data_IF_109136491110
#
_entry.id   IF_109136491110
#
_cell.length_a   1.000
_cell.length_b   1.000
_cell.length_c   1.000
_cell.angle_alpha   90.00
_cell.angle_beta   90.00
_cell.angle_gamma   90.00
#
_symmetry.space_group_name_H-M   'P 1'
#
loop_
_entity.id
_entity.type
_entity.pdbx_description
1 polymer ?
#
# COMPACT_ATOMS: atom_id res chain seq x y z
N UNK A 1 44.83 70.15 -8.47
CA UNK A 1 44.63 68.85 -9.31
C UNK A 1 43.66 67.85 -8.22
N UNK A 2 42.51 67.84 -9.03
CA UNK A 2 41.12 67.53 -8.52
C UNK A 2 41.19 66.05 -8.55
N UNK A 3 41.10 65.11 -8.06
CA UNK A 3 40.84 64.08 -8.36
C UNK A 3 39.12 63.48 -7.88
N UNK A 4 38.31 62.80 -8.59
CA UNK A 4 37.24 62.38 -8.77
C UNK A 4 37.08 60.55 -8.79
N UNK A 5 36.54 60.85 -7.41
CA UNK A 5 36.14 59.37 -7.18
C UNK A 5 34.96 58.80 -8.05
N UNK A 6 35.43 57.54 -8.69
CA UNK A 6 33.66 57.24 -9.17
C UNK A 6 33.35 55.98 -8.30
N UNK A 7 32.36 55.73 -8.13
CA UNK A 7 31.29 55.07 -7.31
C UNK A 7 30.83 54.16 -8.32
N UNK A 8 30.94 52.56 -7.83
CA UNK A 8 30.76 51.69 -8.67
C UNK A 8 29.15 51.28 -7.99
N UNK A 9 27.73 51.56 -8.39
CA UNK A 9 26.95 50.93 -7.75
C UNK A 9 26.69 49.74 -8.52
N UNK A 10 26.83 48.22 -7.29
CA UNK A 10 26.74 46.99 -7.70
C UNK A 10 25.29 46.80 -7.76
N UNK A 11 24.47 46.43 -8.98
CA UNK A 11 23.24 46.18 -8.75
C UNK A 11 23.22 44.60 -8.39
N UNK A 12 22.96 44.14 -7.40
CA UNK A 12 22.59 42.66 -6.89
C UNK A 12 21.06 42.42 -7.21
N UNK A 13 20.96 41.69 -8.64
CA UNK A 13 20.07 41.08 -8.74
C UNK A 13 19.70 39.73 -7.77
N UNK A 14 18.71 40.06 -7.18
CA UNK A 14 17.92 39.07 -6.55
C UNK A 14 17.29 38.49 -7.43
N UNK A 15 17.55 37.12 -7.45
CA UNK A 15 16.87 35.90 -8.10
C UNK A 15 15.69 35.41 -7.03
N UNK A 16 14.56 35.82 -7.10
CA UNK A 16 13.19 35.29 -6.78
C UNK A 16 13.48 33.81 -7.26
N UNK A 17 13.75 32.57 -6.73
CA UNK A 17 13.68 31.71 -6.93
C UNK A 17 11.96 31.39 -6.66
N UNK A 18 11.04 31.42 -7.31
CA UNK A 18 10.05 30.91 -7.48
C UNK A 18 9.54 29.33 -7.33
N UNK A 19 9.48 28.94 -5.99
CA UNK A 19 8.86 27.94 -5.32
C UNK A 19 7.57 27.16 -6.11
N UNK A 20 7.93 25.99 -6.87
CA UNK A 20 6.64 25.61 -7.44
C UNK A 20 5.71 25.57 -6.30
N UNK A 21 4.65 25.91 -6.94
CA UNK A 21 3.35 25.76 -5.87
C UNK A 21 2.78 24.74 -5.62
N UNK A 22 2.58 24.42 -4.51
CA UNK A 22 2.46 22.95 -3.73
C UNK A 22 1.42 22.14 -4.52
N UNK A 23 1.73 20.93 -5.56
CA UNK A 23 0.45 20.55 -6.13
C UNK A 23 -0.75 20.01 -5.66
N UNK A 24 -1.24 20.18 -4.03
CA UNK A 24 -1.47 20.32 -3.38
C UNK A 24 -2.94 20.71 -3.55
N UNK A 25 -2.54 22.31 -3.64
CA UNK A 25 -3.65 23.02 -3.83
C UNK A 25 -4.56 22.93 -5.13
N UNK A 26 -4.21 22.43 -5.87
CA UNK A 26 -4.64 21.79 -7.43
C UNK A 26 -5.92 20.77 -7.67
N UNK A 27 -5.54 19.77 -6.36
CA UNK A 27 -6.45 19.01 -5.84
C UNK A 27 -7.84 19.10 -5.41
N UNK A 28 -9.00 18.39 -6.14
CA UNK A 28 -9.67 18.33 -5.78
C UNK A 28 -10.00 17.47 -4.11
N UNK A 29 -10.60 18.36 -3.46
CA UNK A 29 -10.24 18.38 -2.01
C UNK A 29 -11.21 16.75 -1.32
N UNK A 30 -12.19 16.74 -2.09
CA UNK A 30 -12.64 15.19 -2.29
C UNK A 30 -12.15 14.00 -2.84
N UNK A 31 -11.36 14.05 -3.97
CA UNK A 31 -10.49 12.97 -4.71
C UNK A 31 -9.15 13.13 -4.59
N UNK A 32 -8.81 13.07 -3.24
CA UNK A 32 -7.54 12.67 -2.92
C UNK A 32 -6.98 11.60 -1.78
N UNK A 33 -5.79 11.07 -1.89
CA UNK A 33 -5.45 10.33 -1.01
C UNK A 33 -5.71 8.93 -1.34
N UNK A 34 -5.79 8.68 -2.84
CA UNK A 34 -5.70 7.06 -3.60
C UNK A 34 -4.47 6.52 -3.02
N UNK A 35 -4.64 5.65 -2.34
CA UNK A 35 -3.72 4.50 -1.99
C UNK A 35 -3.69 3.49 -3.33
N UNK A 36 -2.93 2.92 -3.70
CA UNK A 36 -2.52 2.27 -4.11
C UNK A 36 -3.33 0.37 -3.57
N UNK A 37 -4.29 -0.35 -4.34
CA UNK A 37 -5.19 -1.17 -4.01
C UNK A 37 -4.89 -2.13 -4.73
N UNK A 38 -4.40 -3.29 -4.36
CA UNK A 38 -4.16 -4.35 -5.28
C UNK A 38 -5.35 -5.81 -4.99
N UNK A 39 -5.86 -5.56 -3.90
CA UNK A 39 -7.17 -6.56 -3.10
C UNK A 39 -8.39 -6.53 -4.34
N UNK A 40 -8.36 -5.55 -5.14
CA UNK A 40 -9.71 -5.56 -5.97
C UNK A 40 -8.83 -6.08 -7.82
N UNK A 41 -9.36 -6.81 -8.04
CA UNK A 41 -9.30 -6.35 -9.89
C UNK A 41 -10.23 -5.66 -10.54
N UNK A 42 -9.90 -4.97 -11.25
CA UNK A 42 -10.72 -4.80 -12.47
C UNK A 42 -10.56 -5.58 -13.96
N UNK A 43 -12.12 -5.72 -14.39
CA UNK A 43 -12.23 -6.32 -15.77
C UNK A 43 -13.11 -5.19 -16.80
N UNK A 44 -12.51 -4.97 -18.10
CA UNK A 44 -13.70 -4.25 -18.89
C UNK A 44 -14.20 -5.32 -20.05
N UNK A 45 -15.44 -5.85 -19.91
CA UNK A 45 -15.55 -6.71 -20.94
C UNK A 45 -15.59 -8.09 -20.92
N UNK A 46 -15.50 -8.27 -19.66
CA UNK A 46 -14.44 -9.52 -18.86
C UNK A 46 -12.64 -9.71 -19.33
N UNK A 47 -12.34 -8.75 -19.71
CA UNK A 47 -10.87 -8.58 -19.78
C UNK A 47 -10.07 -7.17 -18.93
N UNK A 48 -8.64 -7.61 -18.14
CA UNK A 48 -8.07 -6.67 -17.60
C UNK A 48 -7.49 -5.92 -18.22
N UNK A 49 -7.63 -4.30 -18.87
CA UNK A 49 -7.14 -3.51 -19.27
C UNK A 49 -5.57 -3.08 -19.02
N UNK A 50 -4.99 -3.27 -20.04
CA UNK A 50 -3.42 -3.08 -20.28
C UNK A 50 -3.29 -1.90 -18.87
N UNK A 51 -2.00 -2.22 -18.65
CA UNK A 51 -1.66 -1.07 -17.56
C UNK A 51 -2.83 -0.29 -16.99
N UNK A 52 -3.98 -0.82 -16.52
CA UNK A 52 -4.62 -0.38 -15.47
C UNK A 52 -3.95 -0.32 -13.85
N UNK A 53 -4.26 0.79 -13.41
CA UNK A 53 -4.08 0.49 -11.70
C UNK A 53 -5.49 0.88 -10.83
N UNK A 54 -5.33 -0.05 -9.37
CA UNK A 54 -6.51 0.30 -8.83
C UNK A 54 -5.82 0.99 -7.59
N UNK A 55 -6.71 2.03 -6.66
CA UNK A 55 -6.76 3.06 -5.90
C UNK A 55 -7.56 2.97 -5.31
N UNK A 56 -7.44 3.10 -4.04
CA UNK A 56 -8.27 3.66 -3.45
C UNK A 56 -8.47 4.76 -2.18
N UNK A 57 -9.27 5.33 -2.33
CA UNK A 57 -9.48 6.76 -1.27
C UNK A 57 -10.43 6.53 -0.14
N UNK A 58 -10.44 6.22 0.86
CA UNK A 58 -11.04 5.28 2.31
C UNK A 58 -11.90 6.79 2.33
N UNK A 59 -11.40 8.30 2.35
CA UNK A 59 -12.03 9.16 3.29
C UNK A 59 -13.57 9.22 1.78
N UNK A 60 -13.51 9.19 0.53
CA UNK A 60 -14.19 9.27 -0.38
C UNK A 60 -15.62 7.82 -0.73
N UNK A 61 -14.80 6.50 -0.17
CA UNK A 61 -15.72 5.69 0.07
C UNK A 61 -15.24 5.11 -1.71
N UNK A 62 -14.20 5.46 -2.35
CA UNK A 62 -14.24 5.40 -3.97
C UNK A 62 -13.01 4.79 -4.28
N UNK A 63 -13.17 4.36 -5.33
CA UNK A 63 -12.32 3.44 -6.10
C UNK A 63 -11.54 4.54 -7.47
N UNK A 64 -10.17 4.61 -7.52
CA UNK A 64 -9.94 5.26 -8.72
C UNK A 64 -9.21 4.17 -9.81
N UNK A 65 -10.12 3.45 -10.82
CA UNK A 65 -9.67 2.76 -11.63
C UNK A 65 -8.78 3.56 -12.69
N UNK A 66 -7.75 3.70 -13.16
CA UNK A 66 -6.71 4.40 -14.48
C UNK A 66 -6.73 3.13 -15.57
N UNK A 67 -7.33 3.34 -16.76
CA UNK A 67 -7.71 2.83 -17.91
C UNK A 67 -6.79 3.62 -19.10
N UNK A 68 -5.56 3.53 -19.12
CA UNK A 68 -4.53 3.99 -20.35
C UNK A 68 -5.01 3.94 -21.89
N UNK A 69 -5.75 2.85 -21.76
CA UNK A 69 -6.35 2.38 -23.25
C UNK A 69 -7.47 3.35 -23.73
N UNK A 70 -7.97 3.68 -22.64
CA UNK A 70 -9.60 5.21 -22.82
C UNK A 70 -9.02 6.30 -22.72
N UNK A 71 -7.33 6.57 -21.96
CA UNK A 71 -6.79 7.86 -21.68
C UNK A 71 -8.04 8.23 -20.49
N UNK A 72 -8.63 7.31 -19.67
CA UNK A 72 -9.24 8.12 -18.90
C UNK A 72 -9.09 7.13 -17.60
N UNK A 73 -9.73 8.18 -16.30
CA UNK A 73 -9.52 7.23 -14.75
C UNK A 73 -11.41 6.77 -14.45
N UNK A 74 -11.46 5.97 -14.10
CA UNK A 74 -12.84 6.15 -13.57
C UNK A 74 -12.96 5.83 -12.41
N UNK A 75 -13.84 6.83 -11.91
CA UNK A 75 -14.19 6.96 -9.80
C UNK A 75 -15.16 6.38 -9.95
N UNK A 76 -15.06 5.18 -8.97
CA UNK A 76 -16.67 4.43 -8.50
C UNK A 76 -16.95 4.81 -6.81
N UNK A 77 -17.81 5.63 -6.76
CA UNK A 77 -18.40 6.17 -5.49
C UNK A 77 -18.92 5.39 -4.88
N UNK A 78 -18.57 4.56 -3.61
CA UNK A 78 -19.64 3.58 -3.22
C UNK A 78 -20.61 4.46 -2.83
N UNK A 79 -20.35 5.88 -1.95
CA UNK A 79 -21.46 6.25 -1.13
C UNK A 79 -23.20 6.31 -1.96
N UNK A 80 -22.56 7.02 -2.84
CA UNK A 80 -23.69 7.43 -4.16
C UNK A 80 -24.49 6.23 -5.14
N UNK A 81 -23.77 5.45 -4.70
CA UNK A 81 -23.45 4.32 -6.04
C UNK A 81 -23.58 4.63 -7.82
N UNK A 82 -22.23 5.61 -7.94
CA UNK A 82 -21.95 6.39 -9.26
C UNK A 82 -20.98 5.97 -9.48
N UNK A 83 -20.77 5.70 -10.93
CA UNK A 83 -19.49 6.01 -11.95
C UNK A 83 -18.93 7.24 -12.48
N UNK A 84 -18.16 7.74 -12.41
CA UNK A 84 -17.96 9.02 -13.33
C UNK A 84 -16.38 8.61 -14.27
N UNK A 85 -16.07 9.13 -15.34
CA UNK A 85 -14.57 9.14 -15.86
C UNK A 85 -13.92 10.78 -15.52
N UNK A 86 -13.08 10.73 -15.63
CA UNK A 86 -12.39 11.87 -16.01
C UNK A 86 -11.04 11.78 -16.68
N UNK A 87 -10.69 12.68 -17.53
CA UNK A 87 -9.51 12.36 -18.69
C UNK A 87 -8.02 12.17 -17.45
N UNK A 88 -7.22 11.10 -18.21
CA UNK A 88 -6.42 10.69 -17.45
C UNK A 88 -5.10 11.70 -17.12
N UNK A 89 -4.92 12.32 -17.93
CA UNK A 89 -3.88 13.77 -17.50
C UNK A 89 -4.18 14.24 -16.46
N UNK A 90 -5.42 14.60 -15.52
CA UNK A 90 -6.52 14.97 -14.51
C UNK A 90 -5.76 14.20 -13.29
N UNK A 91 -5.14 12.66 -13.46
CA UNK A 91 -4.72 12.44 -12.34
C UNK A 91 -3.10 11.83 -12.31
N UNK A 92 -3.11 12.75 -11.22
CA UNK A 92 -1.42 12.95 -10.90
C UNK A 92 -1.12 12.00 -9.66
N UNK A 93 0.02 11.66 -9.33
CA UNK A 93 0.69 11.54 -8.20
C UNK A 93 0.77 12.81 -7.35
N UNK A 94 0.68 12.58 -6.00
CA UNK A 94 0.79 13.68 -4.84
C UNK A 94 2.88 13.25 -4.72
N UNK A 95 2.96 14.47 -3.66
CA UNK A 95 4.47 14.33 -2.67
C UNK A 95 4.61 13.22 -1.49
N UNK A 96 3.27 12.88 -1.45
CA UNK A 96 3.08 11.65 -0.19
C UNK A 96 3.29 10.23 -0.97
N UNK A 97 3.30 10.43 -2.38
CA UNK A 97 2.50 8.97 -3.37
C UNK A 97 1.42 8.30 -3.04
N UNK A 98 0.58 9.13 -2.64
CA UNK A 98 -0.66 8.83 -3.50
C UNK A 98 -1.60 9.44 -4.71
N UNK A 99 -2.17 9.41 -5.11
CA UNK A 99 -3.11 9.74 -6.27
C UNK A 99 -3.76 10.73 -5.49
N UNK A 100 -4.18 11.70 -7.00
CA UNK A 100 -5.50 12.79 -6.30
C UNK A 100 -5.66 12.82 -7.79
N UNK A 101 -7.13 13.46 -7.66
CA UNK A 101 -7.90 14.15 -9.20
C UNK A 101 -7.53 15.89 -8.87
N UNK A 102 -7.43 16.27 -10.44
CA UNK A 102 -7.17 17.64 -10.23
C UNK A 102 -8.43 18.68 -10.45
N UNK A 103 -8.73 19.74 -9.53
CA UNK A 103 -9.90 20.25 -9.33
C UNK A 103 -10.36 20.64 -10.70
N UNK A 104 -9.47 21.30 -11.44
CA UNK A 104 -10.45 21.73 -13.16
C UNK A 104 -10.81 20.36 -13.31
N UNK A 105 -10.56 18.88 -13.48
CA UNK A 105 -11.35 17.68 -13.77
C UNK A 105 -12.05 18.05 -14.49
N UNK A 106 -12.73 17.77 -15.99
CA UNK A 106 -14.60 17.53 -16.02
C UNK A 106 -14.74 16.45 -15.78
N UNK A 107 -15.34 15.99 -14.52
CA UNK A 107 -16.48 14.72 -14.45
C UNK A 107 -17.49 14.62 -15.33
N UNK A 108 -17.26 13.43 -16.08
CA UNK A 108 -18.29 12.80 -17.09
C UNK A 108 -19.18 11.70 -16.41
N UNK A 109 -20.48 11.73 -16.09
CA UNK A 109 -21.30 10.80 -15.28
C UNK A 109 -21.23 9.38 -16.11
N UNK A 110 -20.91 8.19 -16.09
CA UNK A 110 -21.28 7.41 -16.75
C UNK A 110 -22.05 6.14 -15.86
N UNK A 111 -22.78 6.58 -15.19
CA UNK A 111 -24.24 5.95 -14.89
C UNK A 111 -23.95 5.48 -13.13
N UNK A 112 -24.80 4.22 -12.95
CA UNK A 112 -24.71 3.88 -11.85
C UNK A 112 -24.04 2.58 -11.62
N UNK A 113 -23.49 1.71 -10.35
CA UNK A 113 -23.58 0.31 -10.26
C UNK A 113 -24.27 -0.60 -9.49
N UNK A 114 -24.28 -1.78 -9.82
CA UNK A 114 -24.62 -2.78 -8.87
C UNK A 114 -23.84 -3.83 -8.28
N UNK A 115 -24.06 -3.88 -7.25
CA UNK A 115 -23.66 -5.00 -6.30
C UNK A 115 -24.13 -6.62 -6.20
N UNK A 116 -22.92 -7.24 -6.94
CA UNK A 116 -23.15 -8.77 -7.48
C UNK A 116 -22.71 -9.44 -6.55
N UNK A 117 -23.22 -9.93 -5.96
CA UNK A 117 -22.59 -10.97 -4.50
C UNK A 117 -20.51 -10.21 -3.57
N UNK A 118 -20.05 -10.43 -4.24
CA UNK A 118 -18.43 -9.52 -3.78
C UNK A 118 -17.98 -8.62 -5.13
N UNK A 119 -18.70 -8.99 -6.24
CA UNK A 119 -18.77 -8.15 -7.45
C UNK A 119 -19.20 -6.54 -7.05
N UNK A 120 -18.47 -5.27 -8.03
CA UNK A 120 -19.14 -4.51 -8.85
C UNK A 120 -19.77 -4.07 -9.71
N UNK A 121 -20.55 -4.22 -10.84
CA UNK A 121 -20.84 -4.34 -11.78
C UNK A 121 -21.35 -2.92 -12.83
N UNK A 122 -21.12 -2.42 -13.64
CA UNK A 122 -21.38 -1.09 -13.62
C UNK A 122 -21.55 -1.03 -15.43
N UNK A 123 -22.26 -0.76 -15.86
CA UNK A 123 -22.26 -0.35 -17.37
C UNK A 123 -21.92 1.13 -17.81
N UNK A 124 -20.64 0.92 -18.82
CA UNK A 124 -20.16 2.04 -19.09
C UNK A 124 -20.53 1.94 -20.70
N UNK A 125 -20.04 3.63 -21.18
CA UNK A 125 -19.65 3.33 -22.74
C UNK A 125 -18.68 2.46 -23.53
N UNK A 126 -17.30 2.43 -22.19
CA UNK A 126 -16.51 1.85 -22.28
C UNK A 126 -16.59 0.27 -22.53
N UNK A 127 -17.51 -0.07 -22.19
CA UNK A 127 -17.93 -1.76 -21.69
C UNK A 127 -18.50 -1.80 -20.45
N UNK A 128 -18.58 -3.36 -20.02
CA UNK A 128 -18.93 -3.87 -18.43
C UNK A 128 -17.68 -3.79 -17.23
N UNK A 129 -17.78 -2.79 -16.88
CA UNK A 129 -16.40 -2.69 -15.74
C UNK A 129 -17.14 -3.79 -14.51
N UNK A 130 -16.28 -4.54 -14.56
CA UNK A 130 -16.31 -5.31 -12.84
C UNK A 130 -15.24 -5.50 -12.35
N UNK A 131 -15.66 -4.83 -11.05
CA UNK A 131 -14.51 -5.21 -9.67
C UNK A 131 -14.63 -6.18 -8.78
N UNK A 132 -13.96 -7.03 -8.84
CA UNK A 132 -14.28 -7.94 -8.06
C UNK A 132 -12.82 -8.57 -7.05
N UNK A 133 -13.19 -9.47 -6.09
CA UNK A 133 -11.82 -9.49 -4.80
C UNK A 133 -10.94 -10.18 -6.00
N UNK A 134 -9.37 -9.93 -5.50
CA UNK A 134 -8.05 -10.81 -6.34
C UNK A 134 -8.52 -12.33 -5.17
N UNK A 135 -8.24 -13.17 -5.85
CA UNK A 135 -8.06 -14.40 -5.83
C UNK A 135 -6.41 -14.60 -4.12
N UNK A 136 -7.46 -15.13 -3.57
CA UNK A 136 -6.48 -15.33 -2.19
C UNK A 136 -5.38 -15.87 -2.49
N UNK A 137 -3.88 -15.58 -2.09
CA UNK A 137 -2.46 -15.67 -2.06
C UNK A 137 -1.96 -16.79 -0.67
N UNK A 138 -2.10 -17.95 -1.48
CA UNK A 138 -1.89 -18.85 -0.71
C UNK A 138 -0.67 -19.23 -0.26
N UNK A 139 -0.13 -20.22 0.52
CA UNK A 139 0.90 -20.76 0.79
C UNK A 139 2.08 -20.45 1.39
N UNK A 140 3.27 -20.83 0.85
CA UNK A 140 4.70 -20.15 1.29
C UNK A 140 4.96 -18.78 0.16
N UNK A 141 5.28 -17.49 0.80
CA UNK A 141 5.20 -16.86 0.18
C UNK A 141 6.62 -15.77 0.59
N UNK A 142 7.21 -14.62 -0.16
CA UNK A 142 8.24 -14.40 0.44
C UNK A 142 7.77 -12.69 0.76
N UNK A 143 8.03 -11.30 0.95
CA UNK A 143 8.06 -10.45 1.24
C UNK A 143 7.51 -9.92 -0.38
N UNK A 144 8.37 -10.20 -1.57
CA UNK A 144 8.22 -9.73 -2.93
C UNK A 144 7.19 -10.41 -3.40
N UNK A 145 6.71 -11.41 -2.96
CA UNK A 145 5.40 -11.80 -3.43
C UNK A 145 4.44 -11.16 -3.15
N UNK A 146 4.12 -10.67 -1.90
CA UNK A 146 3.22 -10.00 -1.22
C UNK A 146 3.64 -8.31 -2.11
N UNK A 147 4.23 -7.74 -2.33
CA UNK A 147 4.44 -6.32 -2.77
C UNK A 147 3.97 -6.62 -4.61
N UNK A 148 4.29 -7.96 -4.74
CA UNK A 148 4.41 -8.13 -6.11
C UNK A 148 2.07 -8.33 -6.63
N UNK A 149 1.75 -8.94 -5.89
CA UNK A 149 0.66 -9.69 -5.61
C UNK A 149 -0.48 -8.03 -4.81
N UNK A 150 0.27 -7.11 -4.04
CA UNK A 150 -0.63 -6.15 -3.73
C UNK A 150 0.55 -4.92 -3.69
N UNK A 151 0.99 -3.64 -4.47
CA UNK A 151 1.56 -2.23 -4.43
C UNK A 151 1.64 -1.76 -3.12
N UNK A 152 0.35 -1.66 -2.71
CA UNK A 152 -0.16 -1.03 -1.07
C UNK A 152 0.82 -1.76 -0.11
N UNK A 153 1.27 -3.18 0.14
CA UNK A 153 2.03 -3.38 0.83
C UNK A 153 3.35 -2.50 0.96
N UNK A 154 4.10 -2.46 -0.03
CA UNK A 154 5.22 -1.73 -0.38
C UNK A 154 5.17 0.06 0.18
N UNK A 155 3.88 0.13 -0.86
CA UNK A 155 3.76 1.53 -0.69
C UNK A 155 3.24 2.09 1.32
N UNK A 156 3.04 1.13 1.83
CA UNK A 156 2.51 1.73 2.75
C UNK A 156 3.93 0.98 4.23
N UNK A 157 5.08 0.13 4.17
CA UNK A 157 5.87 -0.68 4.31
C UNK A 157 6.76 0.81 4.57
N UNK A 158 7.20 1.38 3.40
CA UNK A 158 8.19 2.66 3.35
C UNK A 158 7.50 3.86 3.77
N UNK A 159 6.32 3.61 4.68
CA UNK A 159 5.93 4.89 5.62
C UNK A 159 5.96 4.02 7.25
N UNK A 160 6.34 2.99 7.41
CA UNK A 160 6.64 2.23 8.92
C UNK A 160 8.09 2.67 9.13
N UNK A 161 8.11 3.14 10.28
CA UNK A 161 9.48 3.48 11.03
C UNK A 161 9.46 3.20 12.13
N UNK A 162 10.26 1.86 11.91
CA UNK A 162 10.63 0.85 13.24
C UNK A 162 11.88 1.82 14.29
N UNK A 163 12.13 1.11 15.33
CA UNK A 163 13.16 1.29 16.13
C UNK A 163 14.29 1.30 16.08
N UNK A 164 15.45 2.16 15.39
CA UNK A 164 16.36 1.95 15.02
C UNK A 164 17.56 1.02 15.92
N UNK A 165 17.27 1.54 17.69
CA UNK A 165 17.77 0.89 18.14
C UNK A 165 17.11 -1.14 18.73
N UNK A 166 16.00 -0.78 18.39
CA UNK A 166 16.03 -2.11 18.35
C UNK A 166 16.08 -2.98 17.42
N UNK A 167 16.48 -2.40 15.85
CA UNK A 167 16.21 -3.56 15.07
C UNK A 167 18.27 -3.45 15.28
N UNK A 168 18.81 -2.55 15.49
CA UNK A 168 20.38 -3.14 16.01
C UNK A 168 20.68 -3.91 17.08
N UNK A 169 19.40 -4.07 18.08
CA UNK A 169 19.47 -5.11 19.06
C UNK A 169 19.38 -6.51 18.09
N UNK A 170 18.34 -6.51 17.22
CA UNK A 170 18.25 -7.53 16.65
C UNK A 170 19.06 -8.20 15.46
N UNK A 171 19.87 -7.46 14.85
CA UNK A 171 20.64 -7.51 13.74
C UNK A 171 21.80 -8.30 14.44
N UNK A 172 22.61 -8.16 15.63
CA UNK A 172 23.06 -8.22 16.77
C UNK A 172 22.78 -10.14 17.71
N UNK A 173 21.57 -10.46 16.75
CA UNK A 173 21.07 -11.69 17.54
C UNK A 173 21.95 -12.83 16.63
N UNK A 174 22.44 -13.89 17.47
CA UNK A 174 23.78 -14.74 17.09
C UNK A 174 22.89 -15.86 16.41
N UNK A 175 21.81 -16.31 16.85
CA UNK A 175 20.68 -17.55 16.69
C UNK A 175 20.52 -17.05 15.28
N UNK A 176 20.27 -18.84 14.46
CA UNK A 176 19.26 -18.86 13.28
C UNK A 176 18.22 -18.64 13.49
N UNK A 177 17.12 -17.49 13.01
CA UNK A 177 15.85 -17.45 13.42
C UNK A 177 14.78 -17.43 12.57
N UNK A 178 14.02 -18.15 12.56
CA UNK A 178 13.13 -18.29 11.42
C UNK A 178 11.79 -17.56 12.34
N UNK A 179 11.47 -16.78 11.40
CA UNK A 179 10.05 -15.88 11.89
C UNK A 179 9.16 -15.94 10.46
N UNK A 180 8.15 -16.94 11.11
CA UNK A 180 6.81 -17.25 10.05
C UNK A 180 6.15 -16.60 10.17
N UNK A 181 5.38 -16.22 9.32
CA UNK A 181 4.07 -15.23 9.51
C UNK A 181 2.73 -15.34 8.55
N UNK A 182 1.85 -16.10 9.50
CA UNK A 182 0.72 -16.57 8.88
C UNK A 182 -0.42 -15.37 8.73
N UNK A 183 -0.89 -15.33 7.28
CA UNK A 183 -1.78 -14.18 7.13
C UNK A 183 -2.72 -14.44 6.19
N UNK A 184 -4.06 -13.83 6.05
CA UNK A 184 -4.99 -13.62 5.08
C UNK A 184 -4.66 -12.74 4.16
N UNK A 185 -4.23 -12.80 2.50
CA UNK A 185 -4.78 -11.40 1.35
C UNK A 185 -5.80 -10.95 1.67
N UNK A 186 -7.09 -11.27 1.95
CA UNK A 186 -8.19 -11.13 2.39
C UNK A 186 -8.90 -10.55 3.74
N UNK A 187 -7.76 -10.46 4.55
CA UNK A 187 -7.70 -9.79 5.75
C UNK A 187 -7.48 -8.59 6.16
N UNK A 188 -8.55 -7.67 6.24
CA UNK A 188 -7.75 -5.98 6.65
C UNK A 188 -6.70 -6.23 7.19
N UNK A 189 -7.10 -6.50 8.44
CA UNK A 189 -5.92 -6.57 9.54
C UNK A 189 -4.64 -6.76 9.05
N UNK A 190 -4.63 -8.06 8.37
CA UNK A 190 -3.08 -8.37 7.76
C UNK A 190 -2.65 -7.03 6.63
N UNK A 191 -3.68 -6.82 6.06
CA UNK A 191 -3.56 -5.37 5.15
C UNK A 191 -2.64 -4.07 5.88
N UNK A 192 -3.19 -3.99 6.73
CA UNK A 192 -2.77 -3.30 7.74
C UNK A 192 -1.22 -3.07 8.27
N UNK A 193 -0.84 -4.67 8.90
CA UNK A 193 -0.17 -5.12 9.71
C UNK A 193 1.73 -5.55 9.13
N UNK A 194 1.12 -6.87 7.80
CA UNK A 194 1.95 -6.80 6.66
C UNK A 194 3.41 -5.99 6.55
N UNK A 195 2.59 -4.75 5.87
CA UNK A 195 3.67 -3.48 5.72
C UNK A 195 4.63 -3.10 6.81
N UNK A 196 4.42 -3.12 8.04
CA UNK A 196 5.13 -3.35 9.12
C UNK A 196 6.08 -4.12 9.49
N UNK A 197 5.65 -5.40 9.23
CA UNK A 197 6.44 -6.48 9.42
C UNK A 197 7.48 -6.62 8.45
N UNK A 198 7.26 -6.27 7.10
CA UNK A 198 7.82 -6.11 5.42
C UNK A 198 8.95 -5.23 6.01
N UNK A 199 8.55 -4.18 6.60
CA UNK A 199 9.98 -3.46 7.05
C UNK A 199 10.78 -3.41 7.86
N UNK A 200 10.22 -4.14 8.76
CA UNK A 200 10.98 -4.73 9.59
C UNK A 200 11.91 -5.55 8.92
N UNK A 201 11.84 -6.54 8.11
CA UNK A 201 12.83 -7.49 7.58
C UNK A 201 13.32 -7.05 6.58
N UNK A 202 12.83 -5.70 6.08
CA UNK A 202 14.04 -4.88 5.06
C UNK A 202 15.17 -4.53 6.08
N UNK A 203 14.71 -4.24 7.18
CA UNK A 203 15.94 -3.37 7.96
C UNK A 203 16.62 -4.38 8.86
N UNK A 204 16.27 -5.79 8.42
CA UNK A 204 16.74 -6.44 8.92
C UNK A 204 17.59 -7.58 8.24
N UNK A 205 18.11 -7.45 7.18
CA UNK A 205 18.52 -7.82 5.96
C UNK A 205 20.11 -7.98 6.65
N UNK A 206 20.37 -8.81 5.88
CA UNK A 206 21.58 -9.74 6.11
C UNK A 206 22.03 -10.41 7.84
N UNK A 207 20.68 -9.89 8.38
CA UNK A 207 21.18 -10.39 9.83
C UNK A 207 20.26 -12.30 9.84
N UNK A 208 20.69 -13.11 10.99
CA UNK A 208 20.18 -14.27 10.89
C UNK A 208 18.89 -14.39 11.42
N UNK A 209 17.94 -13.53 11.09
CA UNK A 209 16.12 -14.07 10.76
C UNK A 209 15.95 -14.11 9.67
N UNK A 210 15.36 -14.58 9.74
CA UNK A 210 14.71 -15.20 8.08
C UNK A 210 13.29 -15.06 7.76
N UNK A 211 12.49 -14.77 7.31
CA UNK A 211 11.05 -14.38 7.53
C UNK A 211 10.91 -15.03 5.96
N UNK A 212 9.60 -15.74 6.66
CA UNK A 212 8.88 -16.43 5.52
C UNK A 212 6.97 -16.41 5.76
N UNK A 213 6.40 -15.86 4.62
CA UNK A 213 4.67 -15.70 4.99
C UNK A 213 4.21 -16.77 4.57
N UNK A 214 3.11 -17.43 5.07
CA UNK A 214 2.38 -18.62 4.56
C UNK A 214 1.12 -18.17 5.18
N UNK A 215 0.09 -17.93 3.43
CA UNK A 215 -0.80 -17.43 3.32
C UNK A 215 -2.10 -18.51 3.44
N UNK A 216 -3.00 -18.07 4.22
CA UNK A 216 -4.43 -18.97 4.37
C UNK A 216 -5.30 -18.73 3.55
N UNK A 217 -6.58 -19.67 3.45
CA UNK A 217 -7.97 -19.24 2.99
C UNK A 217 -8.76 -18.59 4.01
N UNK A 218 -10.02 -18.31 3.11
CA UNK A 218 -10.77 -17.25 4.14
C UNK A 218 -11.31 -18.58 5.18
N UNK A 219 -11.47 -19.88 4.67
CA UNK A 219 -11.97 -20.81 5.30
C UNK A 219 -11.49 -21.00 6.66
N UNK A 220 -9.88 -20.54 6.72
CA UNK A 220 -8.67 -21.12 7.46
C UNK A 220 -8.58 -22.34 7.76
N UNK A 221 -8.89 -23.11 6.92
CA UNK A 221 -8.90 -24.78 6.61
C UNK A 221 -7.46 -24.47 5.83
N UNK A 222 -6.72 -25.24 6.52
CA UNK A 222 -5.07 -25.55 6.00
C UNK A 222 -4.23 -26.42 6.79
N UNK A 223 -3.88 -27.28 6.18
CA UNK A 223 -2.80 -28.43 7.18
C UNK A 223 -1.44 -27.38 7.98
N UNK A 224 -0.89 -26.61 7.50
CA UNK A 224 -0.20 -26.31 8.35
C UNK A 224 -0.41 -25.25 9.18
N UNK A 225 -1.55 -24.06 9.07
CA UNK A 225 -2.55 -23.53 10.24
C UNK A 225 -2.84 -24.66 11.42
N UNK A 226 -3.27 -25.67 11.44
CA UNK A 226 -3.26 -26.14 12.10
C UNK A 226 -2.41 -27.49 12.47
N UNK A 227 -1.55 -27.42 12.09
CA UNK A 227 -0.53 -28.28 12.60
C UNK A 227 0.23 -27.35 13.80
N UNK A 228 0.21 -25.83 13.34
CA UNK A 228 0.59 -24.92 14.31
C UNK A 228 -0.09 -24.10 15.03
N UNK A 229 -1.25 -24.34 15.17
CA UNK A 229 -2.75 -23.82 15.72
C UNK A 229 -2.91 -22.95 16.00
N UNK A 230 -2.80 -22.29 14.56
CA UNK A 230 -2.87 -21.01 14.18
C UNK A 230 -4.32 -20.76 14.26
N UNK A 231 -5.41 -20.13 14.95
CA UNK A 231 -6.54 -19.35 15.09
C UNK A 231 -7.10 -18.46 14.90
N UNK A 232 -6.12 -17.62 14.18
CA UNK A 232 -6.12 -15.88 13.45
C UNK A 232 -5.26 -15.68 12.68
N UNK A 233 -5.77 -14.47 11.68
CA UNK A 233 -4.48 -14.02 11.20
C UNK A 233 -4.62 -12.27 11.52
N UNK A 234 -3.46 -12.10 11.00
CA UNK A 234 -1.98 -12.27 10.99
C UNK A 234 -1.73 -12.84 12.79
N UNK A 235 -0.53 -13.87 12.60
CA UNK A 235 0.40 -14.67 13.79
C UNK A 235 1.24 -14.50 13.20
N UNK A 236 2.34 -13.72 14.14
CA UNK A 236 3.46 -14.18 13.93
C UNK A 236 4.09 -15.22 14.64
N UNK A 237 5.00 -16.10 14.32
CA UNK A 237 5.29 -17.41 14.99
C UNK A 237 7.41 -17.29 14.88
N UNK A 238 7.93 -17.20 15.93
CA UNK A 238 8.93 -17.58 15.76
C UNK A 238 9.53 -18.72 16.26
N UNK A 239 10.62 -19.71 15.64
CA UNK A 239 11.42 -20.51 15.74
C UNK A 239 13.11 -20.80 15.61
N UNK A 240 13.48 -21.52 16.13
CA UNK A 240 14.87 -21.70 17.06
C UNK A 240 15.29 -23.37 16.77
N UNK A 241 16.03 -23.56 15.84
CA UNK A 241 16.15 -25.13 15.38
C UNK A 241 14.45 -25.67 15.51
N UNK A 242 13.80 -25.28 14.49
CA UNK A 242 12.39 -26.16 14.21
C UNK A 242 11.68 -26.15 15.88
N UNK A 243 12.61 -25.25 16.59
CA UNK A 243 11.26 -25.15 17.74
C UNK A 243 10.55 -23.94 17.62
N UNK A 244 9.17 -23.68 17.95
CA UNK A 244 8.68 -22.55 18.44
C UNK A 244 9.34 -21.70 19.91
N UNK A 245 9.44 -20.62 19.90
CA UNK A 245 10.11 -19.87 21.35
C UNK A 245 9.49 -18.71 21.80
N UNK A 246 7.88 -18.57 20.74
CA UNK A 246 6.75 -17.59 20.95
C UNK A 246 6.07 -17.16 19.35
N UNK A 247 4.71 -16.29 19.88
CA UNK A 247 3.98 -15.89 19.07
C UNK A 247 3.56 -14.82 19.42
N UNK A 248 2.76 -13.89 18.47
CA UNK A 248 2.15 -12.69 18.66
C UNK A 248 1.17 -12.86 17.77
N UNK A 249 0.00 -12.38 17.82
CA UNK A 249 -1.36 -12.04 17.00
C UNK A 249 -1.62 -10.65 16.79
N UNK A 250 -2.66 -10.29 16.34
CA UNK A 250 -2.51 -9.34 15.68
C UNK A 250 -2.16 -8.23 16.88
N UNK A 251 -3.31 -8.43 18.28
CA UNK A 251 -2.95 -7.78 19.03
C UNK A 251 -1.64 -7.30 19.75
N UNK A 252 -0.42 -8.50 19.47
CA UNK A 252 0.80 -7.77 20.19
C UNK A 252 1.43 -7.51 18.74
N UNK A 253 1.08 -7.52 17.42
CA UNK A 253 1.93 -6.86 16.76
C UNK A 253 1.45 -5.50 15.92
N UNK A 254 1.38 -4.55 17.35
CA UNK A 254 1.60 -2.97 16.96
C UNK A 254 2.37 -2.77 16.76
N UNK A 255 3.61 -3.04 17.16
CA UNK A 255 5.09 -2.77 17.16
C UNK A 255 6.16 -3.90 16.52
N UNK A 256 6.16 -4.78 15.27
CA UNK A 256 6.55 -5.91 15.07
C UNK A 256 7.93 -6.13 15.30
N UNK A 257 9.34 -4.90 15.16
CA UNK A 257 10.70 -5.57 16.11
C UNK A 257 10.27 -5.65 17.70
N UNK A 258 9.41 -4.52 18.24
CA UNK A 258 9.59 -4.76 19.73
C UNK A 258 8.90 -6.43 20.12
N UNK A 259 7.58 -6.70 19.22
CA UNK A 259 7.09 -8.05 19.32
C UNK A 259 8.36 -9.38 19.82
N UNK A 260 8.86 -9.25 18.35
CA UNK A 260 10.37 -9.80 18.16
C UNK A 260 11.30 -9.92 19.05
N UNK A 261 11.78 -8.43 19.67
CA UNK A 261 12.74 -8.70 20.58
C UNK A 261 12.59 -8.95 22.19
N UNK A 262 11.04 -8.85 22.22
CA UNK A 262 10.41 -9.58 23.81
C UNK A 262 10.24 -11.44 23.42
N UNK A 263 9.86 -11.68 22.10
CA UNK A 263 10.04 -13.10 21.85
C UNK A 263 11.98 -14.00 21.87
N UNK A 264 12.29 -13.07 21.34
CA UNK A 264 13.83 -13.95 21.68
C UNK A 264 14.57 -13.25 23.15
N UNK A 265 13.85 -12.24 23.85
CA UNK A 265 14.29 -12.42 25.39
C UNK A 265 15.58 -11.07 24.98
N UNK A 266 15.62 -10.12 24.24
CA UNK A 266 16.22 -8.64 23.45
C UNK A 266 15.81 -7.68 24.37
N UNK A 267 16.56 -7.29 25.37
CA UNK A 267 16.17 -5.91 26.12
C UNK A 267 16.56 -4.84 25.76
#
# INVERSE_FOLDING_TARGET
MKARLFGFVTLSAAMLLSVPASLAQDVDALFRDFEPNGQMLAEIDGKSPEGSKMYLAKRASSYLLTVPEHNKALIIIARTQKVEAVPLDKVKAMDNGTMGVLADAQFEPLGGFEIKGDQVVASTPMGEVVLKPRPSLLGLRTADDLVKYDEAYGFKADKYPPSDETIAKLKAEGRDVQVRVYFGSWCSTCSRMLPWIIKVEEQLEGSKLQFEYYGLPRSMDDESAKAMEIHGVPTLVVLIDGKEVGRRDASGLQVPEKALAEILGIS
#
